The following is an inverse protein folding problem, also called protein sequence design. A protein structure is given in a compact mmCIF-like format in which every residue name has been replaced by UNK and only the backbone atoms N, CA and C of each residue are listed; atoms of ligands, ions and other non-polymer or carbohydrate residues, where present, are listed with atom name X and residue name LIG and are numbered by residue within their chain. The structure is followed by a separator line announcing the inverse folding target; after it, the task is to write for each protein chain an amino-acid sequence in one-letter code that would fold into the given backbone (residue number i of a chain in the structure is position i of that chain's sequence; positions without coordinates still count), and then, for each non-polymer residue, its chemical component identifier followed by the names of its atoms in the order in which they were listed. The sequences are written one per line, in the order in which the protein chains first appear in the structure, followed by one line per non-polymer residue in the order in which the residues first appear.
data_IF_948984677418
#
_entry.id   IF_948984677418
#
_cell.length_a   1.000
_cell.length_b   1.000
_cell.length_c   1.000
_cell.angle_alpha   90.00
_cell.angle_beta   90.00
_cell.angle_gamma   90.00
#
_symmetry.space_group_name_H-M   'P 1'
#
loop_
_entity.id
_entity.type
_entity.pdbx_description
1 polymer ?
#
# COMPACT_ATOMS: atom_id res chain seq x y z
N UNK A 1 8.65 -5.68 30.93
CA UNK A 1 8.36 -4.41 30.01
C UNK A 1 7.22 -3.79 30.23
N UNK A 2 7.21 -2.73 30.26
CA UNK A 2 6.38 -1.55 30.40
C UNK A 2 5.72 -1.28 28.95
N UNK A 3 4.20 -1.82 28.62
CA UNK A 3 3.68 -1.21 27.80
C UNK A 3 3.92 0.43 27.68
N UNK A 4 4.29 1.08 26.67
CA UNK A 4 4.41 2.53 27.08
C UNK A 4 3.03 3.27 26.54
N UNK A 5 2.17 3.43 26.55
CA UNK A 5 0.56 3.47 25.96
C UNK A 5 0.34 4.55 25.10
N UNK A 6 1.32 5.44 24.59
CA UNK A 6 1.29 6.54 23.41
C UNK A 6 2.35 5.68 22.61
N UNK A 7 3.17 4.62 22.60
CA UNK A 7 3.75 3.54 21.38
C UNK A 7 2.72 2.70 20.69
N UNK A 8 2.06 2.12 21.30
CA UNK A 8 0.89 0.73 21.33
C UNK A 8 -0.28 2.13 20.76
N UNK A 9 -0.57 2.69 21.33
CA UNK A 9 -1.48 3.95 19.95
C UNK A 9 -1.03 4.27 18.92
N UNK A 10 0.15 4.94 18.52
CA UNK A 10 0.72 5.43 17.25
C UNK A 10 1.06 3.77 16.95
N UNK A 11 1.18 2.89 17.14
CA UNK A 11 1.36 1.72 16.69
C UNK A 11 -0.71 1.20 15.72
N UNK A 12 -1.33 1.03 16.35
CA UNK A 12 -2.88 0.80 16.11
C UNK A 12 -3.07 1.49 15.33
N UNK A 13 -3.39 3.08 15.41
CA UNK A 13 -3.32 4.22 14.49
C UNK A 13 -2.52 3.79 13.01
N UNK A 14 -1.55 3.41 12.87
CA UNK A 14 -0.34 3.11 11.59
C UNK A 14 -1.87 1.92 11.09
N UNK A 15 -2.11 0.86 12.14
CA UNK A 15 -2.61 -0.36 11.49
C UNK A 15 -3.93 0.10 10.89
N UNK A 16 -4.54 0.98 11.44
CA UNK A 16 -5.65 1.32 10.83
C UNK A 16 -5.73 1.96 9.60
N UNK A 17 -4.82 2.76 9.48
CA UNK A 17 -4.90 3.91 8.28
C UNK A 17 -4.20 3.07 6.90
N UNK A 18 -3.18 1.62 7.20
CA UNK A 18 -2.88 1.16 6.31
C UNK A 18 -4.30 0.05 6.06
N UNK A 19 -4.90 -0.14 6.65
CA UNK A 19 -6.39 -1.02 6.43
C UNK A 19 -7.18 -0.30 5.43
N UNK A 20 -7.52 0.70 6.16
CA UNK A 20 -7.90 1.84 5.33
C UNK A 20 -7.75 2.13 3.94
N UNK A 21 -6.32 2.59 3.59
CA UNK A 21 -6.38 2.22 2.12
C UNK A 21 -5.74 1.57 1.44
N UNK A 22 -5.74 -0.11 2.02
CA UNK A 22 -6.11 -1.60 1.39
C UNK A 22 -7.31 -1.79 0.47
N UNK A 23 -8.90 -0.74 1.62
CA UNK A 23 -9.67 -0.79 1.10
C UNK A 23 -10.22 0.55 0.16
N UNK A 24 -9.51 1.69 0.04
CA UNK A 24 -9.53 2.39 -1.13
C UNK A 24 -8.61 1.97 -2.50
N UNK A 25 -7.63 0.90 -2.55
CA UNK A 25 -6.97 0.33 -3.33
C UNK A 25 -7.55 -0.84 -4.08
N UNK A 26 -9.16 -1.17 -3.50
CA UNK A 26 -9.47 -2.17 -3.94
C UNK A 26 -8.87 -3.65 -3.61
N UNK A 27 -7.76 -4.08 -2.07
CA UNK A 27 -7.47 -4.67 -2.59
C UNK A 27 -8.18 -5.84 -1.36
N UNK A 28 -7.85 -6.83 -2.00
CA UNK A 28 -8.88 -8.27 -0.97
C UNK A 28 -8.75 -7.78 0.33
N UNK A 29 -9.45 -7.91 0.85
CA UNK A 29 -9.67 -8.39 2.52
C UNK A 29 -8.86 -9.19 2.87
N UNK A 30 -8.40 -10.44 2.90
CA UNK A 30 -7.51 -11.31 2.97
C UNK A 30 -6.23 -10.79 3.30
N UNK A 31 -5.73 -9.51 2.76
CA UNK A 31 -4.11 -9.37 2.20
C UNK A 31 -4.14 -8.23 3.51
N UNK A 32 -5.57 -7.63 3.70
CA UNK A 32 -4.79 -6.17 4.58
C UNK A 32 -3.60 -6.41 5.84
N UNK A 33 -4.06 -7.60 6.16
CA UNK A 33 -3.37 -8.13 7.78
C UNK A 33 -1.71 -7.88 7.29
N UNK A 34 -1.64 -7.92 5.73
CA UNK A 34 -0.03 -8.28 5.24
C UNK A 34 0.71 -6.59 5.99
N UNK A 35 -0.16 -5.45 5.15
CA UNK A 35 -0.42 -4.03 5.25
C UNK A 35 -0.16 -3.57 6.38
N UNK A 36 -1.50 -4.17 7.39
CA UNK A 36 -1.20 -3.49 8.74
C UNK A 36 0.39 -3.65 9.43
N UNK A 37 0.91 -5.28 9.10
CA UNK A 37 2.34 -5.75 9.74
C UNK A 37 3.53 -4.77 9.21
N UNK A 38 3.16 -4.30 7.43
CA UNK A 38 4.16 -3.65 6.91
C UNK A 38 4.08 -2.14 7.72
N UNK A 39 2.89 -1.80 7.89
CA UNK A 39 2.82 -0.10 8.27
C UNK A 39 3.34 0.03 9.61
N UNK A 40 3.41 -1.34 10.59
CA UNK A 40 3.66 -0.97 12.12
C UNK A 40 5.22 -1.25 12.32
N UNK A 41 6.12 -0.84 11.59
CA UNK A 41 7.59 -1.06 11.81
C UNK A 41 8.35 -0.88 10.42
N UNK A 42 9.56 -0.64 11.09
CA UNK A 42 10.53 -0.64 9.82
C UNK A 42 9.86 -2.12 8.40
N UNK A 43 10.48 -1.63 7.00
CA UNK A 43 10.25 -2.92 6.34
C UNK A 43 11.88 -2.55 5.63
N UNK A 44 12.07 -4.50 5.73
CA UNK A 44 13.36 -4.77 5.26
C UNK A 44 13.18 -4.81 3.34
N UNK A 45 14.51 -4.52 2.85
CA UNK A 45 14.13 -4.88 1.07
C UNK A 45 13.45 -6.17 0.85
N UNK A 46 13.65 -7.20 1.27
CA UNK A 46 12.95 -8.68 1.16
C UNK A 46 11.17 -7.70 1.66
N UNK A 47 11.19 -7.56 2.16
CA UNK A 47 9.12 -6.95 2.28
C UNK A 47 8.83 -5.92 1.11
N UNK A 48 9.57 -4.80 1.33
CA UNK A 48 9.52 -4.08 -0.18
C UNK A 48 9.38 -5.09 -1.51
N UNK A 49 10.28 -5.61 -1.56
CA UNK A 49 10.15 -6.58 -2.91
C UNK A 49 9.25 -7.22 -2.84
N UNK A 50 7.99 -8.01 -1.59
CA UNK A 50 6.96 -8.64 -1.70
C UNK A 50 6.08 -7.64 -2.52
N UNK A 51 5.87 -6.37 -1.28
CA UNK A 51 5.18 -5.04 -2.05
C UNK A 51 4.74 -5.17 -3.17
N UNK A 52 6.25 -4.93 -4.32
CA UNK A 52 5.92 -4.33 -5.61
C UNK A 52 5.46 -5.64 -6.21
N UNK A 53 6.17 -6.96 -6.20
CA UNK A 53 5.38 -8.08 -6.19
C UNK A 53 3.72 -8.56 -6.45
N UNK A 54 3.75 -7.80 -5.21
CA UNK A 54 1.70 -7.87 -5.17
C UNK A 54 1.42 -7.03 -5.94
N UNK A 55 1.76 -5.88 -5.84
CA UNK A 55 1.43 -4.57 -6.66
C UNK A 55 1.35 -5.08 -8.28
N UNK A 56 2.30 -5.35 -8.68
CA UNK A 56 2.52 -5.95 -10.18
C UNK A 56 1.24 -7.00 -10.22
N UNK A 57 0.97 -8.15 -9.72
CA UNK A 57 -0.06 -8.67 -9.59
C UNK A 57 -1.64 -8.12 -9.81
N UNK A 58 -1.90 -6.92 -8.96
CA UNK A 58 -2.68 -5.96 -8.93
C UNK A 58 -2.77 -5.43 -9.83
N UNK A 59 -1.65 -4.40 -10.53
CA UNK A 59 -2.15 -3.72 -11.67
C UNK A 59 -2.73 -4.62 -13.21
N UNK A 60 -1.65 -5.94 -12.58
CA UNK A 60 -2.37 -6.98 -13.92
C UNK A 60 -3.50 -6.89 -14.01
N UNK A 61 -4.32 -7.16 -12.63
CA UNK A 61 -5.69 -7.89 -12.77
C UNK A 61 -6.53 -6.92 -13.16
N UNK A 62 -6.23 -5.30 -12.96
CA UNK A 62 -6.70 -4.29 -13.55
C UNK A 62 -6.88 -3.78 -15.07
N UNK A 63 -5.63 -4.24 -15.31
CA UNK A 63 -5.52 -4.27 -16.91
C UNK A 63 -6.53 -5.45 -17.72
N UNK A 64 -6.30 -6.44 -17.12
CA UNK A 64 -7.72 -7.39 -17.63
C UNK A 64 -9.01 -6.72 -17.22
N UNK A 65 -9.70 -6.45 -16.40
CA UNK A 65 -10.64 -5.75 -15.59
C UNK A 65 -10.23 -4.92 -14.36
N UNK A 66 -11.04 -3.53 -15.63
CA UNK A 66 -10.80 -2.34 -14.88
C UNK A 66 -11.86 -2.23 -14.10
N UNK A 67 -11.12 -1.39 -12.52
CA UNK A 67 -12.20 -1.50 -11.30
C UNK A 67 -12.48 -0.03 -10.58
N UNK A 68 -13.12 0.30 -9.90
CA UNK A 68 -13.48 1.47 -10.05
C UNK A 68 -12.84 1.47 -8.32
N UNK A 69 -11.50 1.35 -8.39
CA UNK A 69 -10.74 2.08 -6.87
C UNK A 69 -9.45 2.62 -7.23
N UNK A 70 -9.03 2.93 -6.07
CA UNK A 70 -7.80 4.53 -6.50
C UNK A 70 -6.62 3.69 -7.28
N UNK A 71 -6.16 1.87 -7.50
CA UNK A 71 -4.87 1.54 -8.02
C UNK A 71 -5.70 1.42 -9.51
N UNK A 72 -6.61 1.60 -9.84
CA UNK A 72 -6.98 2.13 -10.58
C UNK A 72 -7.08 3.06 -11.39
N UNK A 73 -7.39 4.31 -10.34
CA UNK A 73 -7.27 5.53 -11.00
C UNK A 73 -5.73 5.74 -10.96
N UNK A 74 -4.89 4.94 -10.42
CA UNK A 74 -3.77 5.80 -10.45
C UNK A 74 -3.17 4.58 -11.69
N UNK A 75 -3.33 3.67 -12.71
CA UNK A 75 -3.05 3.23 -13.68
C UNK A 75 -3.74 4.27 -14.86
N UNK A 76 -4.57 5.14 -14.78
CA UNK A 76 -5.32 5.77 -15.95
C UNK A 76 -5.03 7.01 -15.53
N UNK A 77 -4.58 7.75 -14.40
CA UNK A 77 -4.00 8.93 -14.14
C UNK A 77 -2.94 9.42 -15.41
N UNK A 78 -3.19 10.44 -15.53
CA UNK A 78 -2.71 11.35 -16.74
C UNK A 78 -1.73 12.72 -15.66
N UNK A 79 -0.34 13.23 -15.71
CA UNK A 79 0.08 14.63 -15.04
C UNK A 79 0.52 15.21 -16.23
N UNK A 80 0.17 16.65 -17.03
CA UNK A 80 0.42 17.11 -17.95
C UNK A 80 0.94 16.15 -19.03
N UNK A 81 -0.01 15.26 -19.43
CA UNK A 81 0.29 14.55 -20.57
C UNK A 81 0.90 13.21 -20.26
N UNK A 82 1.10 12.91 -19.24
CA UNK A 82 2.28 12.08 -18.35
C UNK A 82 1.09 10.83 -17.79
N UNK A 83 1.54 9.93 -18.59
CA UNK A 83 1.15 8.69 -17.51
C UNK A 83 1.93 8.21 -16.28
N UNK A 84 1.37 7.80 -15.23
CA UNK A 84 2.49 7.21 -14.26
C UNK A 84 2.83 6.33 -14.67
N UNK A 85 4.88 6.02 -14.40
CA UNK A 85 5.14 5.19 -14.69
C UNK A 85 4.92 3.62 -13.32
N UNK A 86 4.67 2.36 -13.50
CA UNK A 86 4.88 1.00 -12.36
C UNK A 86 5.77 1.66 -11.42
N UNK A 87 6.53 2.28 -11.49
CA UNK A 87 7.74 2.96 -10.18
C UNK A 87 7.29 3.50 -9.44
N UNK A 88 6.14 4.45 -10.35
CA UNK A 88 5.68 5.65 -9.46
C UNK A 88 4.34 5.25 -9.10
N UNK A 89 3.82 4.26 -9.19
CA UNK A 89 2.71 3.43 -8.96
C UNK A 89 3.18 2.82 -7.49
N UNK A 90 4.21 2.49 -7.21
CA UNK A 90 4.68 1.81 -6.61
C UNK A 90 5.16 2.39 -4.89
N UNK A 91 5.70 3.50 -5.91
CA UNK A 91 5.90 4.85 -4.98
C UNK A 91 4.77 5.39 -3.89
N UNK A 92 3.26 5.61 -5.23
CA UNK A 92 2.36 6.01 -4.39
C UNK A 92 2.16 5.00 -3.16
N UNK A 93 1.56 3.67 -3.60
CA UNK A 93 1.16 2.82 -2.54
C UNK A 93 1.46 2.57 -1.27
N UNK A 94 3.05 2.61 -1.33
CA UNK A 94 4.13 2.19 -0.59
C UNK A 94 4.10 3.44 0.43
N UNK A 95 3.99 4.82 0.07
CA UNK A 95 3.76 6.33 1.04
C UNK A 95 2.36 6.06 1.52
N UNK A 96 1.29 6.01 0.85
CA UNK A 96 -0.24 5.68 1.51
C UNK A 96 -0.02 4.85 2.52
N UNK A 97 0.33 3.50 2.26
CA UNK A 97 0.25 2.38 3.13
C UNK A 97 0.75 2.72 4.32
N UNK A 98 2.03 3.64 4.46
CA UNK A 98 2.68 4.28 5.15
C UNK A 98 3.96 3.30 5.59
N UNK A 99 4.36 2.60 4.48
CA UNK A 99 5.82 2.26 4.40
C UNK A 99 6.93 2.49 4.54
N UNK A 100 7.86 2.36 5.92
CA UNK A 100 9.31 2.73 5.89
C UNK A 100 10.27 2.17 5.39
N UNK A 101 10.82 2.34 4.18
CA UNK A 101 11.72 1.53 3.75
C UNK A 101 12.85 2.38 4.28
N UNK A 102 13.84 1.98 4.58
CA UNK A 102 15.16 2.39 5.24
C UNK A 102 16.35 2.15 4.09
#
# INVERSE_FOLDING_TARGET
MSDRPGITDSIVARQNSATAMCEAFGFPQEDWPLFARLASGPTTPHDEEALYQYIDVKIAERCWKPTDDLLSNLIDVEVDGIELTVDDIYRFVSTLIGVRVF
#
